data_IF_991112752196
#
_entry.id   IF_991112752196
#
_cell.length_a   1.000
_cell.length_b   1.000
_cell.length_c   1.000
_cell.angle_alpha   90.00
_cell.angle_beta   90.00
_cell.angle_gamma   90.00
#
_symmetry.space_group_name_H-M   'P 1'
#
loop_
_entity.id
_entity.type
_entity.pdbx_description
1 polymer ?
#
# COMPACT_ATOMS: atom_id res chain seq x y z
N UNK A 1 -37.22 -59.84 -5.94
CA UNK A 1 -36.24 -58.73 -6.53
C UNK A 1 -35.77 -57.94 -5.26
N UNK A 2 -35.11 -58.48 -4.50
CA UNK A 2 -33.65 -57.69 -3.32
C UNK A 2 -32.32 -58.07 -3.26
N UNK A 3 -32.26 -58.55 -4.38
CA UNK A 3 -30.33 -58.88 -5.01
C UNK A 3 -29.61 -58.16 -5.49
N UNK A 4 -29.80 -57.19 -6.61
CA UNK A 4 -29.41 -56.13 -7.40
C UNK A 4 -28.72 -55.00 -6.75
N UNK A 5 -29.87 -54.52 -5.56
CA UNK A 5 -29.37 -53.26 -4.28
C UNK A 5 -28.51 -53.60 -3.89
N UNK A 6 -28.39 -54.78 -3.37
CA UNK A 6 -26.83 -55.09 -2.23
C UNK A 6 -25.52 -54.85 -3.22
N UNK A 7 -25.90 -55.72 -4.54
CA UNK A 7 -24.70 -55.58 -5.32
C UNK A 7 -24.13 -54.23 -6.34
N UNK A 8 -24.99 -53.43 -6.00
CA UNK A 8 -24.86 -52.20 -6.48
C UNK A 8 -23.85 -51.39 -5.30
N UNK A 9 -24.39 -51.14 -3.88
CA UNK A 9 -24.12 -51.11 -2.79
C UNK A 9 -22.63 -50.78 -2.65
N UNK A 10 -22.38 -52.32 -3.02
CA UNK A 10 -21.29 -53.08 -2.33
C UNK A 10 -19.89 -52.27 -3.48
N UNK A 11 -20.56 -52.19 -5.11
CA UNK A 11 -19.44 -51.51 -6.35
C UNK A 11 -19.20 -50.45 -5.73
N UNK A 12 -20.28 -49.76 -5.52
CA UNK A 12 -20.22 -48.00 -4.73
C UNK A 12 -19.53 -47.86 -3.42
N UNK A 13 -19.79 -49.03 -2.68
CA UNK A 13 -18.31 -48.87 -1.28
C UNK A 13 -17.19 -49.16 -1.73
N UNK A 14 -17.12 -49.79 -2.54
CA UNK A 14 -15.72 -50.52 -2.86
C UNK A 14 -15.07 -49.23 -4.04
N UNK A 15 -15.60 -48.43 -5.32
CA UNK A 15 -15.11 -47.15 -5.53
C UNK A 15 -15.08 -46.22 -4.52
N UNK A 16 -15.61 -45.65 -3.85
CA UNK A 16 -15.19 -44.91 -3.08
C UNK A 16 -14.16 -45.34 -2.01
N UNK A 17 -13.96 -46.21 -1.95
CA UNK A 17 -12.42 -46.77 -0.49
C UNK A 17 -11.38 -47.26 -1.43
N UNK A 18 -11.29 -46.80 -2.71
CA UNK A 18 -10.12 -47.30 -3.57
C UNK A 18 -9.78 -45.75 -3.84
N UNK A 19 -10.20 -44.83 -4.05
CA UNK A 19 -9.82 -43.71 -4.16
C UNK A 19 -8.97 -42.93 -3.30
N UNK A 20 -8.73 -43.12 -1.90
CA UNK A 20 -7.68 -42.73 -1.13
C UNK A 20 -6.46 -43.48 -1.49
N UNK A 21 -5.64 -44.35 -1.69
CA UNK A 21 -4.94 -45.26 -1.64
C UNK A 21 -4.07 -44.85 -3.14
N UNK A 22 -4.43 -43.73 -3.91
CA UNK A 22 -3.33 -43.78 -5.34
C UNK A 22 -3.14 -42.37 -5.58
N UNK A 23 -2.99 -41.53 -4.05
CA UNK A 23 -2.23 -40.12 -3.86
C UNK A 23 -2.12 -39.89 -2.52
N UNK A 24 -0.67 -39.99 -1.97
CA UNK A 24 0.21 -39.54 -1.02
C UNK A 24 -1.15 -38.02 -0.37
N UNK A 25 -1.40 -38.44 0.95
CA UNK A 25 -1.99 -37.32 1.71
C UNK A 25 -1.46 -35.91 1.62
N UNK A 26 -1.95 -35.06 1.07
CA UNK A 26 -0.77 -33.61 1.03
C UNK A 26 -1.29 -32.69 2.44
N UNK A 27 -0.44 -32.52 3.39
CA UNK A 27 -0.76 -32.01 4.56
C UNK A 27 -1.51 -30.85 4.04
N UNK A 28 -2.59 -30.57 4.56
CA UNK A 28 -3.77 -29.55 4.49
C UNK A 28 -3.35 -28.15 4.92
N UNK A 29 -2.69 -26.83 4.48
CA UNK A 29 -2.61 -25.43 4.97
C UNK A 29 -2.61 -25.63 6.34
N UNK A 30 -2.72 -25.28 7.54
CA UNK A 30 -3.51 -23.87 8.14
C UNK A 30 -4.07 -22.58 7.43
N UNK A 31 -5.28 -22.44 8.38
CA UNK A 31 -6.01 -21.44 7.85
C UNK A 31 -5.85 -20.30 8.32
N UNK A 32 -5.07 -20.63 9.33
CA UNK A 32 -4.62 -19.24 10.22
C UNK A 32 -2.99 -18.98 10.30
N UNK A 33 -2.71 -17.74 10.21
CA UNK A 33 -1.81 -16.87 9.89
C UNK A 33 -0.79 -17.52 11.14
N UNK A 34 0.64 -17.61 10.65
CA UNK A 34 1.32 -17.89 11.78
C UNK A 34 1.52 -16.49 12.63
N UNK A 35 1.61 -16.69 14.11
CA UNK A 35 1.58 -15.97 15.13
C UNK A 35 2.66 -14.89 14.58
N UNK A 36 2.58 -13.33 15.17
CA UNK A 36 3.52 -11.93 14.89
C UNK A 36 4.22 -12.75 15.62
N UNK A 37 5.71 -13.15 14.86
CA UNK A 37 7.12 -13.29 16.02
C UNK A 37 7.38 -11.99 15.73
N UNK A 38 6.90 -11.20 16.76
CA UNK A 38 7.83 -9.41 17.06
C UNK A 38 8.56 -9.66 18.31
N UNK A 39 9.51 -8.69 18.42
CA UNK A 39 9.69 -8.60 19.78
C UNK A 39 9.12 -7.83 20.50
N UNK A 40 9.58 -8.48 22.16
CA UNK A 40 8.42 -7.97 23.19
C UNK A 40 8.60 -6.18 23.80
N UNK A 41 9.60 -6.12 23.56
CA UNK A 41 10.02 -4.57 23.43
C UNK A 41 10.50 -3.83 22.89
N UNK A 42 10.66 -2.65 21.93
CA UNK A 42 11.80 -2.04 20.98
C UNK A 42 12.91 -2.04 21.66
N UNK A 43 14.19 -2.03 20.97
CA UNK A 43 15.65 -1.54 21.44
C UNK A 43 16.19 -0.36 21.42
N UNK A 44 15.08 0.41 20.49
CA UNK A 44 15.32 1.64 20.27
C UNK A 44 14.94 2.32 21.54
N UNK A 45 14.96 3.74 21.75
CA UNK A 45 14.73 4.53 23.07
C UNK A 45 13.25 4.76 22.57
N UNK A 46 12.11 4.94 23.02
CA UNK A 46 10.72 5.64 22.55
C UNK A 46 10.90 6.95 23.35
N UNK A 47 9.88 8.30 22.75
CA UNK A 47 9.92 9.33 23.53
C UNK A 47 9.14 9.39 24.18
N UNK A 48 9.36 10.38 25.23
CA UNK A 48 8.73 10.14 26.58
C UNK A 48 7.17 10.64 26.47
N UNK A 49 6.38 9.54 27.43
CA UNK A 49 4.93 9.46 27.17
C UNK A 49 4.14 10.33 27.20
N UNK A 50 4.41 11.64 27.59
CA UNK A 50 3.60 13.13 27.92
C UNK A 50 2.75 13.23 27.19
N UNK A 51 2.52 12.80 26.23
CA UNK A 51 1.09 13.00 25.02
C UNK A 51 0.58 11.86 24.66
N UNK A 52 -0.43 11.33 25.20
CA UNK A 52 -1.50 9.91 24.29
C UNK A 52 -2.23 10.49 23.06
N UNK A 53 -1.42 11.23 21.99
CA UNK A 53 -2.03 11.72 20.99
C UNK A 53 -2.68 10.28 20.20
N UNK A 54 -3.85 10.04 20.22
CA UNK A 54 -4.33 8.90 18.90
C UNK A 54 -3.55 8.89 18.01
N UNK A 55 -3.38 7.62 17.19
CA UNK A 55 -2.48 7.97 15.99
C UNK A 55 -3.54 8.02 14.94
N UNK A 56 -4.97 8.21 15.53
CA UNK A 56 -5.77 9.08 14.33
C UNK A 56 -6.02 10.74 14.40
N UNK A 57 -5.46 11.23 15.14
CA UNK A 57 -5.02 12.70 15.29
C UNK A 57 -3.78 13.43 15.13
N UNK A 58 -2.90 12.03 14.35
CA UNK A 58 -1.12 12.23 14.47
C UNK A 58 -0.99 13.94 13.54
N UNK A 59 -1.50 14.04 12.40
CA UNK A 59 -1.86 15.14 11.64
C UNK A 59 -1.35 16.33 12.61
N UNK A 60 -2.52 16.43 13.44
CA UNK A 60 -2.36 17.92 14.36
C UNK A 60 -1.72 18.17 14.83
N UNK A 61 -0.55 17.32 15.49
CA UNK A 61 0.22 17.46 16.78
C UNK A 61 1.63 18.49 16.24
N UNK A 62 1.23 18.14 14.50
CA UNK A 62 2.22 19.40 14.08
C UNK A 62 1.54 20.53 13.96
N UNK A 63 0.61 20.84 14.85
CA UNK A 63 0.08 22.39 15.06
C UNK A 63 0.10 23.15 13.19
N UNK A 64 0.35 22.46 12.54
CA UNK A 64 0.31 23.13 10.78
C UNK A 64 -1.40 23.00 10.52
N UNK A 65 -2.00 23.75 9.90
CA UNK A 65 -3.08 23.46 8.95
C UNK A 65 -3.32 23.31 7.49
N UNK A 66 -2.21 23.95 7.22
CA UNK A 66 -1.70 24.33 6.03
C UNK A 66 -1.09 22.30 5.61
N UNK A 67 -0.44 21.65 6.55
CA UNK A 67 -0.06 20.39 6.05
C UNK A 67 -1.10 19.40 5.96
N UNK A 68 -2.25 19.51 6.81
CA UNK A 68 -3.80 18.76 7.15
C UNK A 68 -4.19 19.14 5.57
N UNK A 69 -4.41 20.31 5.04
CA UNK A 69 -5.23 20.74 3.99
C UNK A 69 -4.45 20.17 2.39
N UNK A 70 -2.89 20.04 2.78
CA UNK A 70 -2.46 19.53 1.52
C UNK A 70 -2.55 18.09 1.88
N UNK A 71 -2.66 17.21 2.70
CA UNK A 71 -2.71 15.91 3.11
C UNK A 71 -4.22 15.27 2.41
N UNK A 72 -5.33 16.14 2.88
CA UNK A 72 -6.86 16.14 2.21
C UNK A 72 -6.57 16.34 1.10
N UNK A 73 -6.04 17.02 0.29
CA UNK A 73 -5.94 17.44 -1.14
C UNK A 73 -5.38 16.03 -1.73
N UNK A 74 -4.05 15.89 -1.24
CA UNK A 74 -3.76 14.97 -2.09
C UNK A 74 -4.01 13.49 -2.01
N UNK A 75 -5.43 13.15 -1.01
CA UNK A 75 -5.78 11.85 -1.03
C UNK A 75 -7.02 11.85 -1.82
N UNK A 76 -7.65 13.04 -2.29
CA UNK A 76 -8.96 13.37 -2.64
C UNK A 76 -8.37 13.19 -4.75
N UNK A 77 -6.87 13.45 -4.35
CA UNK A 77 -6.59 13.59 -5.88
C UNK A 77 -6.13 12.18 -6.20
N UNK A 78 -5.21 11.37 -5.43
CA UNK A 78 -4.61 10.11 -5.78
C UNK A 78 -5.11 9.10 -6.52
N UNK A 79 -4.27 9.17 -7.48
CA UNK A 79 -4.55 7.94 -8.60
C UNK A 79 -4.57 6.33 -7.53
N UNK A 80 -3.84 6.41 -6.90
CA UNK A 80 -3.50 5.22 -5.90
C UNK A 80 -4.34 5.10 -5.22
N UNK A 81 -5.13 5.92 -4.20
CA UNK A 81 -6.44 5.62 -3.82
C UNK A 81 -7.79 5.16 -4.30
N UNK A 82 -7.90 5.76 -5.82
CA UNK A 82 -8.40 5.54 -6.52
C UNK A 82 -8.61 4.00 -7.71
N UNK A 83 -7.52 3.42 -7.09
CA UNK A 83 -7.33 2.25 -8.29
C UNK A 83 -7.44 1.36 -6.81
N UNK A 84 -6.88 1.80 -6.10
CA UNK A 84 -7.12 0.86 -4.57
C UNK A 84 -8.82 0.37 -4.35
N UNK A 85 -9.95 1.49 -4.28
CA UNK A 85 -10.94 1.65 -4.68
C UNK A 85 -11.71 0.47 -5.62
N UNK A 86 -11.08 0.85 -6.61
CA UNK A 86 -11.51 0.14 -8.06
C UNK A 86 -11.63 -1.14 -7.73
N UNK A 87 -10.14 -1.55 -7.22
CA UNK A 87 -9.52 -3.14 -6.46
C UNK A 87 -10.42 -3.42 -5.69
N UNK A 88 -11.15 -3.08 -4.80
CA UNK A 88 -12.59 -3.74 -3.87
C UNK A 88 -13.52 -3.69 -5.02
N UNK A 89 -14.16 -3.08 -5.59
CA UNK A 89 -15.07 -3.78 -6.59
C UNK A 89 -14.96 -4.79 -7.69
N UNK A 90 -13.94 -4.85 -7.91
CA UNK A 90 -13.14 -6.20 -9.05
C UNK A 90 -13.06 -7.17 -8.00
N UNK A 91 -12.81 -7.36 -6.27
CA UNK A 91 -12.67 -8.40 -5.60
C UNK A 91 -13.92 -8.81 -5.32
N UNK A 92 -14.96 -7.36 -5.08
CA UNK A 92 -16.51 -7.85 -4.88
C UNK A 92 -17.35 -8.52 -5.44
N UNK A 93 -16.92 -8.06 -6.72
CA UNK A 93 -17.88 -8.85 -7.99
C UNK A 93 -16.72 -10.24 -7.86
N UNK A 94 -15.77 -10.44 -7.91
CA UNK A 94 -14.97 -11.86 -7.90
C UNK A 94 -15.63 -12.92 -6.90
N UNK A 95 -16.03 -12.15 -5.59
CA UNK A 95 -16.60 -12.86 -4.54
C UNK A 95 -17.95 -13.27 -4.58
N UNK A 96 -18.63 -12.85 -5.62
CA UNK A 96 -19.58 -12.76 -5.59
C UNK A 96 -20.34 -13.83 -7.00
N UNK A 97 -19.06 -13.62 -7.95
CA UNK A 97 -18.78 -14.60 -8.89
C UNK A 97 -18.96 -15.88 -8.31
N UNK A 98 -17.71 -16.02 -7.84
CA UNK A 98 -17.23 -17.54 -6.64
C UNK A 98 -18.84 -17.80 -5.68
N UNK A 99 -19.32 -17.23 -5.29
CA UNK A 99 -20.64 -17.63 -4.27
C UNK A 99 -21.37 -18.13 -5.32
N UNK A 100 -21.54 -17.65 -6.63
CA UNK A 100 -22.56 -17.97 -7.00
C UNK A 100 -22.53 -18.93 -7.76
N UNK A 101 -21.38 -19.74 -8.05
CA UNK A 101 -21.16 -21.51 -7.86
C UNK A 101 -21.70 -22.51 -7.47
N UNK A 102 -22.14 -21.92 -5.86
CA UNK A 102 -22.43 -22.92 -5.04
C UNK A 102 -24.46 -23.01 -5.07
N UNK A 103 -24.94 -21.79 -6.36
CA UNK A 103 -26.49 -21.50 -6.72
C UNK A 103 -26.63 -22.64 -7.66
N UNK A 104 -27.79 -22.64 -7.94
CA UNK A 104 -28.15 -23.56 -9.89
C UNK A 104 -28.35 -22.44 -10.69
N UNK A 105 -27.46 -22.38 -11.86
CA UNK A 105 -27.37 -21.61 -12.99
C UNK A 105 -28.85 -21.68 -13.61
N UNK A 106 -29.63 -21.13 -13.92
CA UNK A 106 -31.15 -21.24 -14.46
C UNK A 106 -30.64 -19.55 -16.04
N UNK A 107 -30.35 -20.80 -17.29
CA UNK A 107 -30.34 -20.23 -18.75
C UNK A 107 -31.44 -20.23 -19.87
N UNK A 108 -31.56 -19.25 -20.65
CA UNK A 108 -32.61 -19.47 -21.68
C UNK A 108 -32.39 -20.18 -22.74
N UNK A 109 -32.57 -21.05 -23.30
CA UNK A 109 -31.56 -21.71 -24.50
C UNK A 109 -32.67 -21.79 -25.54
N UNK A 110 -32.37 -21.51 -27.26
CA UNK A 110 -33.50 -21.34 -28.21
C UNK A 110 -32.51 -22.57 -29.19
N UNK A 111 -33.00 -23.06 -29.76
CA UNK A 111 -32.47 -23.93 -30.44
C UNK A 111 -33.24 -24.42 -32.22
N UNK A 112 -32.36 -24.29 -33.46
CA UNK A 112 -33.33 -24.57 -34.52
C UNK A 112 -32.92 -25.59 -35.36
N UNK A 113 -32.83 -27.06 -35.52
CA UNK A 113 -32.52 -27.79 -36.74
C UNK A 113 -33.10 -28.30 -37.82
N UNK A 114 -32.84 -28.56 -38.84
CA UNK A 114 -33.42 -29.00 -40.27
C UNK A 114 -32.36 -29.47 -40.68
N UNK A 115 -33.18 -30.93 -40.94
CA UNK A 115 -31.92 -31.59 -41.95
C UNK A 115 -32.27 -33.41 -41.97
N UNK A 116 -31.51 -33.83 -42.54
CA UNK A 116 -31.40 -35.15 -42.65
C UNK A 116 -30.37 -36.05 -42.01
N UNK A 117 -30.41 -36.58 -41.19
CA UNK A 117 -29.24 -37.15 -39.93
C UNK A 117 -28.34 -38.73 -40.48
N UNK A 118 -29.05 -39.36 -41.01
CA UNK A 118 -28.59 -40.24 -41.88
C UNK A 118 -29.66 -40.24 -42.74
N UNK A 119 -28.96 -41.20 -44.03
CA UNK A 119 -29.86 -41.77 -45.27
C UNK A 119 -30.43 -42.67 -45.39
N UNK A 120 -31.05 -43.43 -44.05
CA UNK A 120 -32.27 -43.95 -43.92
C UNK A 120 -33.01 -42.96 -42.71
N UNK A 121 -32.77 -42.31 -42.43
CA UNK A 121 -33.93 -41.33 -41.81
C UNK A 121 -34.83 -40.65 -42.64
N UNK A 122 -36.37 -39.65 -42.05
CA UNK A 122 -36.92 -39.11 -42.85
C UNK A 122 -36.10 -37.63 -42.74
N UNK A 123 -36.55 -36.30 -43.44
CA UNK A 123 -35.96 -35.33 -42.92
C UNK A 123 -36.57 -34.68 -41.93
N UNK A 124 -36.24 -33.91 -41.12
CA UNK A 124 -36.33 -33.54 -39.52
C UNK A 124 -36.40 -31.99 -39.44
N UNK A 125 -37.10 -31.56 -38.87
CA UNK A 125 -36.62 -30.47 -38.69
C UNK A 125 -37.37 -30.16 -37.65
N UNK A 126 -36.86 -29.55 -36.30
CA UNK A 126 -36.81 -29.46 -34.72
C UNK A 126 -36.73 -27.75 -34.29
N UNK A 127 -37.41 -27.11 -33.58
CA UNK A 127 -37.08 -25.99 -32.75
C UNK A 127 -37.75 -26.07 -31.69
N UNK A 128 -37.03 -25.67 -30.73
CA UNK A 128 -37.16 -25.64 -28.97
C UNK A 128 -36.94 -24.21 -28.69
N UNK A 129 -37.47 -23.86 -27.30
CA UNK A 129 -37.02 -22.86 -26.88
C UNK A 129 -37.48 -23.25 -25.04
N UNK A 130 -36.18 -23.95 -24.36
CA UNK A 130 -36.08 -24.08 -22.95
C UNK A 130 -35.43 -23.48 -21.99
N UNK A 131 -35.81 -23.17 -20.86
CA UNK A 131 -35.04 -23.02 -19.38
C UNK A 131 -34.30 -24.40 -19.11
N UNK A 132 -33.15 -24.47 -19.05
CA UNK A 132 -32.21 -24.96 -18.41
C UNK A 132 -31.87 -24.66 -17.17
N UNK A 133 -31.92 -25.49 -16.22
CA UNK A 133 -31.05 -25.50 -14.64
C UNK A 133 -30.16 -26.17 -14.63
N UNK A 134 -29.05 -25.95 -14.14
CA UNK A 134 -27.52 -26.68 -13.90
C UNK A 134 -26.96 -26.16 -12.45
N UNK A 135 -26.92 -27.23 -11.96
CA UNK A 135 -26.46 -26.98 -10.06
C UNK A 135 -25.51 -28.17 -10.09
N UNK A 136 -24.15 -27.92 -9.50
CA UNK A 136 -23.07 -28.80 -9.62
C UNK A 136 -23.18 -28.66 -7.13
N UNK A 137 -23.23 -29.54 -7.29
CA UNK A 137 -23.29 -30.14 -5.57
C UNK A 137 -22.27 -30.52 -5.26
N UNK A 138 -21.80 -29.22 -4.56
CA UNK A 138 -20.61 -28.75 -3.52
C UNK A 138 -19.92 -29.78 -2.60
N UNK A 139 -19.75 -31.42 -2.79
CA UNK A 139 -19.91 -32.19 -1.97
C UNK A 139 -18.80 -32.26 -1.19
N UNK A 140 -17.46 -31.84 -1.42
CA UNK A 140 -16.07 -32.34 -1.08
C UNK A 140 -15.45 -30.77 -0.98
N UNK A 141 -16.45 -29.42 -1.00
CA UNK A 141 -16.25 -28.37 -0.75
C UNK A 141 -15.20 -27.43 -1.77
N UNK A 142 -15.07 -27.73 -2.71
CA UNK A 142 -14.13 -27.10 -3.71
C UNK A 142 -14.89 -25.57 -4.06
N UNK A 143 -16.05 -25.51 -4.57
CA UNK A 143 -16.68 -24.14 -5.09
C UNK A 143 -16.40 -23.59 -3.60
N UNK A 144 -17.07 -23.85 -2.26
CA UNK A 144 -17.36 -22.79 -1.19
C UNK A 144 -15.94 -22.63 -0.69
N UNK A 145 -14.83 -23.38 -0.82
CA UNK A 145 -13.12 -22.93 -0.67
C UNK A 145 -12.95 -21.81 -1.56
N UNK A 146 -13.12 -21.69 -2.91
CA UNK A 146 -13.08 -21.21 -4.11
C UNK A 146 -13.59 -19.43 -3.51
N UNK A 147 -14.95 -19.59 -3.17
CA UNK A 147 -15.50 -18.32 -2.23
C UNK A 147 -15.05 -18.37 -1.26
N UNK A 148 -14.93 -18.32 -0.13
CA UNK A 148 -13.52 -18.22 0.69
C UNK A 148 -12.45 -17.75 0.76
N UNK A 149 -12.09 -17.91 -0.42
CA UNK A 149 -10.69 -17.44 -0.82
C UNK A 149 -10.90 -15.90 -1.48
N UNK A 150 -12.03 -15.90 -2.14
CA UNK A 150 -12.36 -14.64 -2.86
C UNK A 150 -12.58 -13.98 -1.71
N UNK A 151 -13.27 -14.09 -0.90
CA UNK A 151 -13.86 -13.10 0.48
C UNK A 151 -12.59 -12.74 0.87
N UNK A 152 -11.52 -13.78 1.12
CA UNK A 152 -9.90 -13.43 2.34
C UNK A 152 -9.15 -11.93 1.26
N UNK A 153 -9.89 -12.42 -0.41
CA UNK A 153 -8.89 -11.09 -1.42
C UNK A 153 -9.95 -9.82 -1.33
N UNK A 154 -11.31 -10.19 -1.40
CA UNK A 154 -12.24 -8.91 -0.82
C UNK A 154 -11.23 -7.86 0.71
N UNK A 155 -11.55 -8.39 1.39
CA UNK A 155 -10.93 -7.82 2.83
C UNK A 155 -9.54 -7.63 2.66
N UNK A 156 -8.43 -8.37 1.96
CA UNK A 156 -7.02 -7.84 1.68
C UNK A 156 -7.17 -6.46 0.89
N UNK A 157 -8.02 -6.44 -0.19
CA UNK A 157 -8.34 -5.54 -1.00
C UNK A 157 -8.67 -3.84 -0.11
N UNK A 158 -10.08 -4.85 1.06
CA UNK A 158 -9.95 -3.09 2.11
C UNK A 158 -9.02 -2.55 2.67
N UNK A 159 -7.93 -3.74 3.57
CA UNK A 159 -6.89 -3.13 4.11
C UNK A 159 -6.10 -2.35 3.04
N UNK A 160 -5.88 -2.75 1.79
CA UNK A 160 -5.18 -2.09 0.78
C UNK A 160 -5.54 -0.60 0.37
N UNK A 161 -6.64 -0.43 0.12
CA UNK A 161 -7.10 1.11 0.34
C UNK A 161 -6.75 1.78 1.70
N UNK A 162 -6.53 1.52 2.83
CA UNK A 162 -6.14 2.15 4.05
C UNK A 162 -4.49 2.33 3.98
N UNK A 163 -3.67 1.83 3.45
CA UNK A 163 -2.41 1.51 3.41
C UNK A 163 -2.42 2.19 2.30
N UNK A 164 -3.00 2.56 1.08
CA UNK A 164 -2.85 3.23 0.30
C UNK A 164 -2.91 5.01 0.40
N UNK A 165 -3.80 5.10 1.62
CA UNK A 165 -4.48 6.88 2.25
C UNK A 165 -3.33 7.04 3.34
N UNK A 166 -2.28 5.62 3.69
CA UNK A 166 -1.56 6.31 4.72
C UNK A 166 -0.51 6.13 4.13
N UNK A 167 0.42 6.16 3.13
CA UNK A 167 1.10 6.14 1.84
C UNK A 167 1.23 7.47 1.57
N UNK A 168 0.05 8.07 0.55
CA UNK A 168 -0.33 9.20 0.42
C UNK A 168 -0.17 10.39 1.27
N UNK A 169 -0.63 10.29 2.58
CA UNK A 169 -0.47 11.32 3.81
C UNK A 169 1.05 11.43 3.98
N UNK A 170 1.45 10.16 4.11
CA UNK A 170 3.35 9.95 4.77
C UNK A 170 4.02 10.99 3.31
N UNK A 171 3.57 10.57 1.95
CA UNK A 171 4.28 10.81 0.83
C UNK A 171 4.67 12.51 1.01
N UNK A 172 2.61 13.33 0.98
CA UNK A 172 2.46 14.51 0.94
C UNK A 172 3.47 15.26 2.21
N UNK A 173 2.91 14.46 3.38
CA UNK A 173 3.68 15.16 4.57
C UNK A 173 5.75 15.38 4.33
N UNK A 174 5.97 14.29 3.97
CA UNK A 174 7.63 14.59 3.18
C UNK A 174 7.80 15.37 2.45
N UNK A 175 7.16 15.02 1.29
CA UNK A 175 7.34 16.26 0.53
C UNK A 175 7.13 17.91 1.08
N UNK A 176 5.84 18.20 1.87
CA UNK A 176 5.60 19.61 2.56
C UNK A 176 6.93 19.85 3.16
N UNK A 177 7.19 18.85 4.01
CA UNK A 177 8.92 19.27 5.15
C UNK A 177 9.73 19.78 3.98
N UNK A 178 10.22 18.71 3.27
CA UNK A 178 11.24 18.91 2.13
C UNK A 178 10.72 20.20 1.34
N UNK A 179 9.74 20.66 1.32
CA UNK A 179 9.96 22.11 0.57
C UNK A 179 9.87 23.41 1.81
N UNK A 180 9.40 22.99 3.02
CA UNK A 180 9.67 23.83 4.02
C UNK A 180 11.28 24.04 4.34
N UNK A 181 11.86 22.63 4.51
CA UNK A 181 13.10 23.06 4.61
C UNK A 181 14.47 23.57 3.75
N UNK A 182 13.74 23.26 2.76
CA UNK A 182 14.42 24.01 1.33
C UNK A 182 14.62 25.32 1.51
N UNK A 183 13.10 26.07 1.73
CA UNK A 183 12.94 27.50 1.91
C UNK A 183 13.49 27.98 3.39
N UNK A 184 13.82 27.61 4.29
CA UNK A 184 14.68 27.66 5.15
C UNK A 184 16.09 28.16 4.68
N UNK A 185 16.40 26.76 4.36
CA UNK A 185 17.78 26.93 3.71
C UNK A 185 18.02 28.03 2.59
N UNK A 186 16.79 28.50 1.35
CA UNK A 186 16.71 29.28 1.36
C UNK A 186 17.01 31.10 1.52
N UNK A 187 16.28 31.33 2.61
CA UNK A 187 16.31 31.97 3.74
C UNK A 187 18.06 32.34 3.95
N UNK A 188 18.41 31.64 4.39
CA UNK A 188 19.85 31.80 5.25
C UNK A 188 20.82 31.99 4.48
N UNK A 189 21.30 31.27 3.46
CA UNK A 189 21.27 31.77 1.46
C UNK A 189 20.86 33.28 1.24
N UNK A 190 20.00 33.42 1.53
CA UNK A 190 19.85 34.42 0.81
C UNK A 190 20.57 35.45 1.67
N UNK A 191 20.28 35.84 2.99
CA UNK A 191 21.01 36.59 3.88
C UNK A 191 22.70 36.75 3.85
N UNK A 192 23.13 35.53 3.82
CA UNK A 192 24.52 35.51 3.13
C UNK A 192 25.06 36.22 2.24
N UNK A 193 23.98 35.81 0.87
CA UNK A 193 24.52 36.32 -0.26
C UNK A 193 24.30 37.73 -0.20
N UNK A 194 23.51 38.37 0.23
CA UNK A 194 23.27 40.06 0.97
C UNK A 194 24.54 40.58 1.55
N UNK A 195 25.07 39.33 2.48
CA UNK A 195 25.99 40.05 3.72
C UNK A 195 27.82 40.17 2.87
N UNK A 196 27.67 38.93 1.70
CA UNK A 196 29.00 39.07 0.72
C UNK A 196 29.41 39.88 -0.05
N UNK A 197 27.51 40.49 -0.73
CA UNK A 197 27.28 41.15 -1.66
C UNK A 197 27.73 42.75 -1.03
N UNK A 198 27.94 43.31 0.26
CA UNK A 198 28.09 44.43 1.17
C UNK A 198 29.57 44.32 1.11
N UNK A 199 30.06 43.19 1.55
CA UNK A 199 31.18 42.64 1.97
C UNK A 199 32.53 43.53 0.11
N UNK A 200 31.75 42.96 -0.80
CA UNK A 200 32.48 43.35 -2.10
C UNK A 200 32.43 44.63 -2.45
N UNK A 201 31.35 45.07 -1.90
CA UNK A 201 31.16 46.87 -2.44
C UNK A 201 32.39 47.39 -1.40
N UNK A 202 32.12 47.37 -0.26
CA UNK A 202 33.05 47.75 1.30
C UNK A 202 34.66 47.31 0.26
N UNK A 203 35.10 46.04 0.09
CA UNK A 203 36.35 46.17 -0.11
C UNK A 203 36.72 46.86 -1.67
N UNK A 204 35.81 46.67 -2.66
CA UNK A 204 35.83 47.81 -3.75
C UNK A 204 36.25 49.04 -3.72
N UNK A 205 35.29 49.80 -2.87
CA UNK A 205 35.89 50.63 -2.68
C UNK A 205 36.69 51.07 -2.01
N UNK A 206 37.16 50.45 -1.14
CA UNK A 206 38.80 50.48 -0.18
C UNK A 206 39.80 50.21 -1.22
N UNK A 207 39.75 49.29 -2.12
CA UNK A 207 40.79 48.98 -2.83
C UNK A 207 41.27 49.97 -4.09
N UNK A 208 39.90 50.63 -4.56
CA UNK A 208 39.71 52.16 -5.57
C UNK A 208 40.92 53.25 -4.74
N UNK A 209 40.10 52.84 -3.01
CA UNK A 209 41.48 54.17 -2.46
C UNK A 209 42.82 53.88 -1.85
N UNK A 210 43.47 52.65 -2.66
CA UNK A 210 44.53 52.01 -2.44
C UNK A 210 44.57 51.87 -0.65
N UNK A 211 43.73 51.83 -0.33
CA UNK A 211 43.32 50.75 1.21
C UNK A 211 43.72 49.48 1.78
N UNK A 212 43.27 48.51 0.20
CA UNK A 212 43.07 47.16 0.38
C UNK A 212 43.86 46.65 -1.02
N UNK A 213 44.70 45.57 -1.30
CA UNK A 213 45.18 44.79 -2.14
C UNK A 213 44.12 44.81 -3.63
N UNK A 214 44.53 45.05 -4.43
CA UNK A 214 43.58 44.30 -5.64
C UNK A 214 43.05 43.09 -5.80
N UNK A 215 43.83 41.77 -5.34
CA UNK A 215 43.37 40.56 -5.20
C UNK A 215 42.40 40.54 -3.73
N UNK A 216 42.34 41.44 -2.67
CA UNK A 216 40.99 41.22 -2.02
C UNK A 216 39.67 41.77 -2.46
N UNK A 217 39.79 42.72 -3.04
CA UNK A 217 38.78 42.93 -3.71
C UNK A 217 37.95 42.06 -5.42
N UNK A 218 39.43 41.49 -5.75
CA UNK A 218 38.62 40.08 -6.28
C UNK A 218 38.43 39.04 -6.09
N UNK A 219 38.73 38.61 -4.59
CA UNK A 219 38.56 37.44 -3.93
C UNK A 219 36.99 37.94 -3.12
N UNK A 220 36.31 39.32 -2.61
CA UNK A 220 35.34 39.34 -2.15
C UNK A 220 34.15 39.49 -3.30
N UNK A 221 34.61 39.69 -4.47
CA UNK A 221 33.65 39.71 -5.92
C UNK A 221 33.12 38.73 -6.56
N UNK A 222 34.61 37.18 -6.23
CA UNK A 222 34.06 36.01 -6.56
C UNK A 222 33.33 35.43 -5.10
N UNK A 223 33.80 35.65 -4.12
CA UNK A 223 32.59 35.18 -3.24
C UNK A 223 30.99 35.82 -3.12
N UNK A 224 30.75 36.91 -3.58
CA UNK A 224 29.77 37.10 -3.90
C UNK A 224 29.09 36.82 -5.34
N UNK A 225 29.73 36.47 -6.22
CA UNK A 225 29.54 35.86 -7.25
C UNK A 225 28.98 34.31 -7.05
N UNK A 226 29.77 33.46 -6.28
CA UNK A 226 29.28 32.17 -5.63
C UNK A 226 28.35 32.08 -4.61
N UNK A 227 28.15 32.90 -3.92
CA UNK A 227 26.72 33.20 -3.00
C UNK A 227 25.44 33.18 -3.99
N UNK A 228 25.42 34.41 -4.66
CA UNK A 228 24.36 34.48 -5.52
C UNK A 228 24.21 33.33 -6.61
N UNK A 229 25.22 32.24 -6.84
CA UNK A 229 25.16 31.35 -8.68
C UNK A 229 24.22 29.97 -6.71
N UNK A 230 24.81 30.02 -5.38
CA UNK A 230 24.75 28.77 -4.81
C UNK A 230 22.66 29.33 -4.59
N UNK A 231 22.44 30.57 -4.21
CA UNK A 231 21.28 31.16 -4.14
C UNK A 231 20.12 30.53 -5.18
N UNK A 232 20.98 30.93 -6.34
CA UNK A 232 20.21 30.62 -7.62
C UNK A 232 19.63 29.00 -7.33
N UNK A 233 20.92 28.16 -7.52
CA UNK A 233 20.66 26.77 -7.00
C UNK A 233 19.66 26.78 -6.23
N UNK A 234 19.71 26.96 -5.17
CA UNK A 234 18.71 26.80 -3.55
C UNK A 234 17.40 27.26 -4.41
N UNK A 235 17.18 28.27 -4.87
CA UNK A 235 15.68 29.05 -5.37
C UNK A 235 15.42 27.88 -6.22
N UNK A 236 15.75 26.98 -7.83
CA UNK A 236 15.94 26.30 -7.96
C UNK A 236 15.21 24.75 -7.78
N UNK A 237 16.31 24.64 -7.06
CA UNK A 237 15.46 23.36 -5.85
C UNK A 237 14.31 23.31 -5.10
N UNK A 238 14.19 24.48 -4.65
CA UNK A 238 12.69 24.47 -3.80
C UNK A 238 11.57 24.56 -4.70
N UNK A 239 11.68 25.33 -5.93
CA UNK A 239 10.79 25.01 -7.38
C UNK A 239 10.30 24.06 -7.78
N UNK A 240 11.00 22.73 -7.90
CA UNK A 240 11.18 21.35 -7.94
C UNK A 240 10.17 20.59 -7.30
N UNK A 241 10.73 20.96 -5.57
CA UNK A 241 10.00 20.37 -4.85
C UNK A 241 8.46 21.18 -4.90
N UNK A 242 8.28 22.08 -4.91
CA UNK A 242 6.99 23.40 -5.15
C UNK A 242 5.73 22.51 -6.13
N UNK A 243 6.85 22.27 -7.27
CA UNK A 243 6.09 21.09 -8.43
C UNK A 243 5.45 19.85 -8.31
N UNK A 244 6.32 18.75 -6.94
CA UNK A 244 6.16 17.76 -6.78
C UNK A 244 4.84 17.92 -5.69
N UNK A 245 4.53 18.94 -5.26
CA UNK A 245 3.35 19.22 -4.61
C UNK A 245 2.00 19.77 -5.18
N UNK A 246 2.57 20.31 -6.04
CA UNK A 246 1.15 20.48 -7.17
C UNK A 246 0.73 19.32 -7.99
N UNK A 247 2.02 18.40 -8.31
CA UNK A 247 1.52 16.63 -9.11
C UNK A 247 0.68 15.85 -7.90
N UNK A 248 1.05 16.23 -6.83
CA UNK A 248 0.57 15.32 -5.71
C UNK A 248 -0.74 15.93 -5.02
N UNK A 249 -1.20 17.58 -5.14
CA UNK A 249 -2.37 17.95 -4.30
C UNK A 249 -3.68 17.98 -5.88
N UNK A 250 -2.75 18.16 -6.89
CA UNK A 250 -3.66 18.36 -8.15
C UNK A 250 -4.24 20.06 -7.87
N UNK A 251 -3.68 20.82 -7.09
CA UNK A 251 -3.84 22.08 -7.21
C UNK A 251 -3.52 22.96 -7.86
N UNK A 252 -4.31 23.91 -8.42
CA UNK A 252 -3.26 25.24 -9.16
C UNK A 252 -2.12 25.58 -8.67
N UNK A 253 -0.91 25.90 -9.62
CA UNK A 253 -0.38 26.91 -8.92
C UNK A 253 -0.46 28.21 -8.27
N UNK A 254 -1.34 29.01 -8.83
CA UNK A 254 -1.21 30.13 -8.01
C UNK A 254 -2.50 29.74 -6.35
N UNK A 255 -3.10 29.05 -6.59
CA UNK A 255 -3.66 28.23 -5.57
C UNK A 255 -2.82 27.54 -4.38
N UNK A 256 -2.07 26.99 -4.72
CA UNK A 256 -0.88 26.43 -3.76
C UNK A 256 -0.14 27.40 -3.10
N UNK A 257 0.17 28.10 -4.01
CA UNK A 257 1.19 29.55 -3.48
C UNK A 257 0.60 30.30 -2.35
N UNK A 258 -0.68 30.78 -2.92
CA UNK A 258 -1.41 30.94 -1.75
C UNK A 258 -1.50 30.93 -0.41
N UNK A 259 -1.91 29.55 -0.40
CA UNK A 259 -1.92 28.19 0.80
C UNK A 259 -0.84 28.03 1.55
N UNK A 260 0.20 28.21 0.60
CA UNK A 260 1.41 27.83 1.37
C UNK A 260 2.51 29.18 1.89
N UNK A 261 1.96 30.39 1.50
CA UNK A 261 2.13 31.42 1.88
C UNK A 261 2.70 31.73 3.32
N UNK A 262 1.11 31.01 4.48
CA UNK A 262 1.23 31.99 5.68
C UNK A 262 2.52 30.77 6.28
N UNK A 263 2.69 29.68 6.34
CA UNK A 263 3.89 29.27 7.28
C UNK A 263 5.38 28.88 6.01
N UNK A 264 5.83 29.62 5.47
CA UNK A 264 6.50 30.04 4.38
C UNK A 264 7.96 29.63 5.07
N UNK A 265 9.23 28.72 4.89
CA UNK A 265 9.76 28.37 5.88
C UNK A 265 9.89 27.96 7.13
N UNK A 266 9.21 27.47 7.71
CA UNK A 266 8.47 27.35 9.06
C UNK A 266 8.51 25.31 8.82
N UNK A 267 9.46 24.82 9.23
CA UNK A 267 9.34 23.45 9.38
C UNK A 267 8.29 22.73 10.28
N UNK A 268 7.58 22.07 10.16
CA UNK A 268 6.39 21.33 10.68
C UNK A 268 7.04 20.47 11.66
N UNK A 269 7.28 21.47 12.99
CA UNK A 269 7.76 20.23 14.46
C UNK A 269 6.85 19.94 14.81
N UNK A 270 6.73 18.49 15.30
CA UNK A 270 5.53 18.53 16.34
C UNK A 270 6.06 18.52 17.65
N UNK A 271 5.02 18.78 18.69
CA UNK A 271 5.28 19.58 20.00
C UNK A 271 5.67 18.85 21.34
N UNK A 272 5.67 17.19 20.44
CA UNK A 272 6.30 15.99 21.28
C UNK A 272 4.92 15.26 20.73
N UNK A 273 5.71 13.74 20.19
CA UNK A 273 4.78 12.15 20.21
C UNK A 273 5.16 11.79 20.74
N UNK A 274 3.98 10.73 21.60
CA UNK A 274 4.40 9.47 22.58
C UNK A 274 4.15 8.26 22.30
N UNK A 275 4.83 7.18 21.67
CA UNK A 275 4.78 5.79 21.22
C UNK A 275 4.60 5.06 22.66
N UNK A 276 3.34 5.08 23.23
CA UNK A 276 2.84 3.73 23.86
C UNK A 276 2.97 2.50 23.47
N UNK A 277 2.68 2.28 22.17
CA UNK A 277 2.24 0.67 22.05
C UNK A 277 3.63 -0.41 22.22
N UNK A 278 3.74 -1.80 22.93
CA UNK A 278 4.00 -2.65 22.83
C UNK A 278 4.39 -3.08 21.36
N UNK A 279 5.61 -3.69 20.74
CA UNK A 279 5.74 -4.18 19.15
C UNK A 279 4.55 -4.71 18.73
N UNK A 280 3.78 -5.75 19.47
CA UNK A 280 3.00 -6.40 18.60
C UNK A 280 1.43 -6.06 18.63
N UNK A 281 1.32 -5.18 19.58
CA UNK A 281 0.15 -4.44 19.38
C UNK A 281 0.15 -3.37 18.57
N UNK A 282 1.46 -2.64 18.10
CA UNK A 282 1.67 -1.76 17.37
C UNK A 282 1.51 -2.09 15.73
N UNK A 283 1.77 -3.59 15.94
CA UNK A 283 1.72 -4.13 14.78
C UNK A 283 1.07 -5.03 13.63
N UNK A 284 0.13 -4.72 14.98
CA UNK A 284 -1.41 -5.24 14.51
C UNK A 284 -2.52 -4.49 13.69
N UNK A 285 -2.22 -3.07 13.89
CA UNK A 285 -2.71 -1.81 13.28
C UNK A 285 -1.80 -1.28 11.81
N UNK A 286 -1.22 -2.21 11.64
CA UNK A 286 -0.66 -2.41 9.74
C UNK A 286 -1.35 -2.97 8.90
N UNK A 287 -2.11 -1.86 8.25
CA UNK A 287 -2.97 -2.44 7.27
C UNK A 287 -2.08 -3.75 6.58
N UNK A 288 -1.02 -3.67 5.72
CA UNK A 288 -0.29 -4.44 4.91
C UNK A 288 0.14 -5.78 5.45
N UNK A 289 0.23 -5.54 6.51
CA UNK A 289 0.44 -7.09 7.40
C UNK A 289 -1.15 -7.88 7.43
N UNK A 290 -2.06 -7.17 7.67
CA UNK A 290 -3.49 -7.62 7.19
C UNK A 290 -3.25 -8.20 5.66
N UNK A 291 -3.33 -7.31 4.88
CA UNK A 291 -3.19 -7.73 3.15
C UNK A 291 -2.58 -9.19 3.31
N UNK A 292 -1.33 -9.38 3.73
CA UNK A 292 -0.57 -10.45 3.91
C UNK A 292 -0.91 -11.91 4.36
N UNK A 293 -2.19 -11.57 5.68
CA UNK A 293 -2.48 -12.22 5.98
C UNK A 293 -3.39 -12.88 5.56
N UNK A 294 -4.27 -12.00 5.11
CA UNK A 294 -5.53 -12.51 3.93
C UNK A 294 -4.95 -13.34 2.77
N UNK A 295 -3.70 -12.60 2.51
CA UNK A 295 -3.29 -13.87 1.04
C UNK A 295 -2.87 -15.09 1.51
N UNK A 296 -2.29 -15.46 3.09
CA UNK A 296 -1.92 -16.87 3.59
C UNK A 296 -3.32 -17.62 3.20
N UNK A 297 -4.63 -16.92 4.07
CA UNK A 297 -6.00 -17.37 3.95
C UNK A 297 -6.67 -17.95 3.11
N UNK A 298 -6.33 -16.74 1.86
CA UNK A 298 -6.70 -17.12 0.06
C UNK A 298 -5.89 -18.28 -0.49
N UNK A 299 -5.06 -18.16 0.02
CA UNK A 299 -3.86 -19.33 -0.37
C UNK A 299 -4.22 -20.66 -0.03
N UNK A 300 -4.52 -21.09 1.15
CA UNK A 300 -4.71 -22.20 1.98
C UNK A 300 -6.01 -22.25 1.48
N UNK A 301 -6.98 -21.70 1.24
CA UNK A 301 -8.55 -21.96 0.84
C UNK A 301 -8.74 -22.56 -1.43
N UNK A 302 -7.26 -22.09 -1.82
CA UNK A 302 -6.77 -22.28 -2.90
C UNK A 302 -6.25 -23.74 -2.99
N UNK A 303 -5.20 -23.99 -2.08
CA UNK A 303 -4.95 -25.23 -1.76
C UNK A 303 -6.05 -26.54 -1.08
N UNK A 304 -7.12 -26.26 -0.67
CA UNK A 304 -8.32 -26.52 -0.19
C UNK A 304 -9.09 -26.92 -1.72
N UNK A 305 -9.20 -26.31 -2.38
CA UNK A 305 -10.02 -26.07 -3.50
C UNK A 305 -9.58 -27.20 -4.62
N UNK A 306 -7.76 -27.20 -5.10
CA UNK A 306 -7.27 -27.99 -5.48
C UNK A 306 -7.45 -29.10 -5.39
N UNK A 307 -7.18 -29.81 -3.87
CA UNK A 307 -7.73 -30.72 -3.27
C UNK A 307 -8.84 -31.21 -3.67
N UNK A 308 -9.54 -30.59 -3.31
CA UNK A 308 -11.19 -31.27 -3.69
C UNK A 308 -11.31 -31.56 -4.85
N UNK A 309 -11.03 -30.82 -5.94
CA UNK A 309 -11.18 -31.08 -7.01
C UNK A 309 -10.89 -32.39 -7.81
N UNK A 310 -9.73 -33.02 -7.05
CA UNK A 310 -9.42 -34.52 -7.16
C UNK A 310 -10.47 -35.84 -6.52
N UNK A 311 -11.64 -35.20 -6.25
CA UNK A 311 -12.50 -35.97 -5.56
C UNK A 311 -13.53 -36.06 -6.96
N UNK A 312 -14.87 -36.89 -6.90
CA UNK A 312 -15.78 -37.04 -8.07
C UNK A 312 -16.53 -35.84 -7.67
N UNK A 313 -17.37 -35.25 -8.92
CA UNK A 313 -18.26 -33.93 -9.37
C UNK A 313 -19.22 -34.58 -9.24
N UNK A 314 -20.42 -33.88 -8.74
CA UNK A 314 -22.01 -34.55 -8.61
C UNK A 314 -22.13 -33.36 -9.37
N UNK A 315 -23.34 -33.19 -10.12
CA UNK A 315 -24.39 -32.41 -10.90
C UNK A 315 -25.36 -32.84 -11.02
N UNK A 316 -26.42 -32.21 -11.16
CA UNK A 316 -28.01 -32.29 -11.26
C UNK A 316 -28.14 -31.15 -12.56
N UNK A 317 -29.00 -31.37 -13.72
CA UNK A 317 -29.83 -30.38 -14.48
C UNK A 317 -30.99 -31.16 -14.58
N UNK A 318 -32.04 -29.83 -15.19
CA UNK A 318 -33.12 -30.25 -15.82
C UNK A 318 -33.68 -29.24 -16.53
N UNK A 319 -34.82 -29.15 -17.89
CA UNK A 319 -34.60 -28.56 -18.63
C UNK A 319 -36.55 -28.36 -18.81
N UNK A 320 -37.07 -26.72 -18.98
CA UNK A 320 -38.64 -27.38 -19.24
C UNK A 320 -38.34 -26.31 -20.70
N UNK A 321 -39.89 -26.86 -21.33
CA UNK A 321 -39.85 -26.00 -22.27
C UNK A 321 -41.03 -25.99 -23.42
N UNK A 322 -41.56 -24.90 -24.58
CA UNK A 322 -41.69 -25.51 -25.55
C UNK A 322 -40.90 -26.24 -26.55
N UNK A 323 -41.61 -26.91 -27.56
CA UNK A 323 -40.55 -27.56 -28.80
C UNK A 323 -41.69 -28.00 -29.86
N UNK A 324 -41.22 -27.64 -30.92
CA UNK A 324 -41.85 -28.18 -32.31
C UNK A 324 -40.76 -28.71 -33.11
N UNK A 325 -41.60 -29.73 -33.73
CA UNK A 325 -41.18 -31.41 -34.37
C UNK A 325 -42.10 -31.73 -35.90
N UNK A 326 -40.84 -31.48 -36.29
CA UNK A 326 -41.67 -31.78 -38.41
C UNK A 326 -40.97 -33.12 -38.88
N UNK A 327 -41.31 -34.07 -38.76
CA UNK A 327 -41.30 -35.17 -39.49
C UNK A 327 -42.01 -35.20 -41.03
N UNK A 328 -41.03 -35.27 -42.25
CA UNK A 328 -41.90 -35.14 -43.51
C UNK A 328 -42.77 -34.10 -43.44
N UNK A 329 -44.29 -34.35 -43.27
CA UNK A 329 -45.33 -33.56 -43.72
C UNK A 329 -46.50 -33.46 -42.16
N UNK A 330 -45.89 -34.13 -41.44
CA UNK A 330 -46.29 -34.08 -40.03
C UNK A 330 -46.18 -33.34 -38.98
N UNK A 331 -46.31 -32.31 -38.58
CA UNK A 331 -45.92 -31.36 -37.65
C UNK A 331 -46.39 -31.74 -36.40
N UNK A 332 -45.77 -31.61 -35.11
CA UNK A 332 -46.09 -32.05 -33.53
C UNK A 332 -45.51 -30.61 -32.51
N UNK A 333 -46.20 -30.21 -31.66
CA UNK A 333 -45.82 -29.35 -30.59
C UNK A 333 -46.28 -29.84 -29.57
N UNK A 334 -45.58 -29.58 -28.85
CA UNK A 334 -45.62 -29.95 -27.04
C UNK A 334 -44.64 -28.98 -26.08
N UNK A 335 -44.89 -29.60 -24.98
CA UNK A 335 -43.73 -28.95 -24.30
C UNK A 335 -42.73 -30.33 -23.48
N UNK A 336 -41.80 -30.14 -24.01
CA UNK A 336 -40.79 -31.14 -23.28
C UNK A 336 -40.00 -30.27 -22.00
N UNK A 337 -39.90 -31.82 -20.97
CA UNK A 337 -39.40 -31.22 -19.82
C UNK A 337 -38.76 -32.14 -19.28
N UNK A 338 -37.50 -32.22 -18.18
CA UNK A 338 -36.32 -33.60 -18.33
C UNK A 338 -35.95 -32.78 -17.01
N UNK A 339 -36.39 -34.06 -15.88
CA UNK A 339 -35.15 -34.01 -14.29
C UNK A 339 -34.24 -34.69 -14.54
N UNK A 340 -32.44 -34.38 -14.39
CA UNK A 340 -31.50 -35.02 -15.03
C UNK A 340 -31.06 -34.50 -15.94
N UNK A 341 -29.94 -35.41 -16.58
CA UNK A 341 -29.29 -36.36 -15.22
C UNK A 341 -28.80 -36.10 -14.16
N UNK A 342 -28.59 -36.90 -13.50
CA UNK A 342 -27.55 -36.87 -12.38
C UNK A 342 -26.68 -37.53 -12.66
N UNK A 343 -25.51 -36.36 -12.90
CA UNK A 343 -24.37 -36.72 -13.62
C UNK A 343 -23.35 -36.68 -12.70
N UNK A 344 -22.72 -38.03 -11.90
CA UNK A 344 -21.14 -38.02 -11.23
C UNK A 344 -19.79 -38.19 -12.37
N UNK A 345 -19.07 -37.48 -11.97
CA UNK A 345 -17.68 -37.10 -13.37
C UNK A 345 -16.59 -37.96 -12.32
N UNK A 346 -15.47 -38.60 -12.36
CA UNK A 346 -14.32 -38.96 -11.44
C UNK A 346 -13.17 -38.74 -12.76
N UNK A 347 -12.53 -37.79 -12.68
CA UNK A 347 -11.39 -38.07 -13.18
C UNK A 347 -10.50 -39.37 -12.97
N UNK A 348 -10.05 -40.27 -13.76
CA UNK A 348 -9.72 -41.44 -13.19
C UNK A 348 -7.83 -41.24 -14.04
N UNK A 349 -7.70 -40.59 -15.10
CA UNK A 349 -6.46 -40.50 -15.46
C UNK A 349 -6.63 -38.82 -16.14
N UNK A 350 -5.87 -38.13 -15.93
CA UNK A 350 -5.41 -36.92 -15.96
C UNK A 350 -4.14 -36.32 -16.53
N UNK A 351 -2.90 -37.03 -16.95
CA UNK A 351 -1.60 -37.02 -16.63
C UNK A 351 -1.12 -36.31 -15.34
N UNK A 352 -1.96 -36.30 -14.18
CA UNK A 352 -1.01 -36.15 -13.40
C UNK A 352 -1.32 -34.35 -12.96
N UNK A 353 -2.25 -34.07 -13.69
CA UNK A 353 -2.60 -32.24 -13.30
C UNK A 353 -2.86 -31.85 -12.43
N UNK A 354 -3.93 -32.62 -11.96
CA UNK A 354 -4.56 -32.48 -10.69
C UNK A 354 -3.51 -32.28 -9.39
N UNK A 355 -2.67 -33.67 -9.36
CA UNK A 355 -1.99 -33.42 -8.39
C UNK A 355 -0.46 -32.30 -8.60
N UNK A 356 -0.10 -32.50 -9.78
CA UNK A 356 0.48 -30.87 -9.95
C UNK A 356 -0.48 -29.39 -9.17
N UNK A 357 -1.59 -29.36 -9.71
CA UNK A 357 -2.15 -28.50 -9.59
C UNK A 357 -1.90 -27.91 -7.72
N UNK A 358 -2.36 -29.18 -7.18
CA UNK A 358 -2.05 -29.14 -5.27
C UNK A 358 -0.79 -28.73 -5.50
N UNK A 359 0.22 -29.18 -5.81
CA UNK A 359 1.50 -28.68 -5.25
C UNK A 359 1.74 -27.47 -5.45
N UNK A 360 1.18 -26.95 -6.85
CA UNK A 360 1.12 -25.64 -6.57
C UNK A 360 0.76 -24.69 -6.10
N UNK A 361 -0.84 -25.03 -5.75
CA UNK A 361 -0.98 -24.33 -4.97
C UNK A 361 -0.51 -24.26 -3.09
N UNK A 362 -0.02 -25.23 -3.23
CA UNK A 362 0.43 -25.69 -1.84
C UNK A 362 2.18 -24.45 -2.00
N UNK A 363 2.83 -24.83 -2.97
CA UNK A 363 4.10 -23.85 -3.33
C UNK A 363 3.36 -22.35 -2.96
N UNK A 364 2.53 -21.73 -3.56
CA UNK A 364 1.97 -20.57 -3.25
C UNK A 364 1.77 -20.20 -1.94
N UNK A 365 0.61 -21.28 -1.03
CA UNK A 365 0.63 -21.11 0.04
C UNK A 365 2.12 -20.43 1.32
N UNK A 366 2.90 -22.11 1.23
CA UNK A 366 4.38 -21.58 1.28
C UNK A 366 5.31 -20.40 1.07
N UNK A 367 4.75 -19.71 0.02
CA UNK A 367 5.40 -18.61 -0.53
C UNK A 367 4.71 -17.38 0.24
N UNK A 368 3.43 -17.57 0.42
CA UNK A 368 2.24 -16.47 1.33
C UNK A 368 2.47 -16.30 2.58
N UNK A 369 3.26 -17.36 3.43
CA UNK A 369 3.83 -17.51 4.88
C UNK A 369 5.03 -16.94 5.18
N UNK A 370 6.16 -17.24 3.47
CA UNK A 370 7.40 -16.52 3.77
C UNK A 370 7.24 -14.97 3.41
N UNK A 371 6.64 -14.44 2.62
CA UNK A 371 6.55 -12.85 2.32
C UNK A 371 5.79 -12.34 3.74
N UNK A 372 4.73 -13.17 4.34
CA UNK A 372 4.86 -12.41 5.52
C UNK A 372 5.24 -12.02 6.69
N UNK A 373 6.20 -13.50 7.02
CA UNK A 373 7.32 -13.12 7.33
C UNK A 373 8.15 -12.51 7.96
N UNK A 374 8.27 -11.96 5.99
CA UNK A 374 9.58 -10.95 5.63
C UNK A 374 9.39 -9.41 6.02
N UNK A 375 7.54 -9.52 6.00
CA UNK A 375 6.98 -7.91 6.12
C UNK A 375 6.93 -7.90 7.86
N UNK A 376 6.78 -8.88 8.58
CA UNK A 376 7.22 -8.70 9.94
C UNK A 376 8.31 -7.97 10.47
N UNK A 377 9.81 -8.26 9.89
CA UNK A 377 10.74 -8.26 10.24
C UNK A 377 10.99 -7.11 9.56
N UNK A 378 10.14 -6.90 8.43
CA UNK A 378 10.29 -5.19 7.74
C UNK A 378 9.88 -3.70 8.45
N UNK A 379 8.62 -4.54 8.98
CA UNK A 379 7.74 -3.57 10.00
C UNK A 379 8.40 -3.34 11.35
N UNK A 380 9.27 -4.63 11.53
CA UNK A 380 10.19 -3.93 12.91
C UNK A 380 11.27 -3.09 12.30
N UNK A 381 11.58 -3.33 11.76
CA UNK A 381 13.32 -2.44 11.15
C UNK A 381 12.55 -1.08 11.14
N UNK A 382 11.40 -0.84 10.52
CA UNK A 382 10.84 0.25 10.14
C UNK A 382 10.79 0.82 11.28
N UNK A 383 10.35 0.72 12.47
CA UNK A 383 9.68 1.66 13.73
C UNK A 383 11.17 1.52 14.25
N UNK A 384 12.06 0.69 14.22
CA UNK A 384 13.48 0.92 14.90
C UNK A 384 14.13 1.85 14.65
N UNK A 385 14.49 1.57 13.14
CA UNK A 385 15.02 2.95 12.36
C UNK A 385 14.24 4.01 12.21
N UNK A 386 13.29 4.40 12.51
CA UNK A 386 12.37 5.60 12.69
C UNK A 386 12.82 6.54 14.35
N UNK A 387 12.83 5.00 15.26
CA UNK A 387 13.02 5.43 16.76
C UNK A 387 14.00 6.44 16.76
N UNK A 388 15.68 5.14 16.25
CA UNK A 388 16.58 5.77 16.44
C UNK A 388 17.19 6.65 15.74
N UNK A 389 16.36 7.18 14.26
CA UNK A 389 16.48 8.32 13.87
C UNK A 389 16.16 9.89 14.73
N UNK A 390 15.16 9.37 15.39
CA UNK A 390 14.51 10.46 16.34
C UNK A 390 15.42 10.75 17.31
N UNK A 391 16.34 9.77 18.08
CA UNK A 391 16.91 10.18 19.62
C UNK A 391 18.40 10.51 18.66
N UNK A 392 18.68 10.28 17.86
CA UNK A 392 19.27 10.51 17.36
C UNK A 392 19.60 12.22 16.96
N UNK A 393 18.34 12.73 15.91
CA UNK A 393 18.22 13.87 15.62
C UNK A 393 17.94 14.62 16.84
N UNK A 394 17.03 14.20 17.84
CA UNK A 394 17.01 15.31 19.22
C UNK A 394 18.20 15.97 19.54
N UNK A 395 19.09 14.52 20.23
CA UNK A 395 21.00 15.40 20.54
C UNK A 395 21.32 15.86 19.47
N UNK A 396 21.51 15.78 18.19
CA UNK A 396 21.90 16.07 17.49
C UNK A 396 21.62 17.91 17.49
N UNK A 397 20.52 18.08 17.44
CA UNK A 397 19.95 19.96 17.70
C UNK A 397 20.57 20.49 18.56
N UNK A 398 20.83 19.38 19.86
CA UNK A 398 20.91 20.35 21.19
C UNK A 398 22.51 20.90 20.79
N UNK A 399 23.34 20.08 20.18
CA UNK A 399 24.65 19.92 19.66
C UNK A 399 24.97 21.13 19.49
N UNK A 400 23.90 21.66 17.78
CA UNK A 400 24.23 22.22 16.80
C UNK A 400 23.95 23.79 17.39
N UNK A 401 22.62 23.48 18.04
CA UNK A 401 22.56 25.15 18.48
C UNK A 401 23.57 25.15 19.84
N UNK A 402 24.36 24.85 20.42
CA UNK A 402 25.71 25.21 20.64
C UNK A 402 26.75 25.38 19.98
N UNK A 403 27.15 25.06 19.18
CA UNK A 403 27.93 25.26 17.72
C UNK A 403 26.92 26.65 17.12
N UNK A 404 26.03 26.91 17.04
CA UNK A 404 25.76 27.88 15.86
C UNK A 404 26.24 29.53 17.29
N UNK A 405 25.81 29.51 18.07
CA UNK A 405 25.83 30.39 19.37
C UNK A 405 27.57 30.47 19.32
N UNK A 406 28.32 29.91 19.18
CA UNK A 406 29.81 29.85 19.06
C UNK A 406 30.27 30.41 17.93
N UNK A 407 29.83 30.21 17.21
CA UNK A 407 29.92 30.36 15.44
C UNK A 407 29.72 31.90 15.23
N UNK A 408 28.28 32.40 15.72
CA UNK A 408 28.00 33.29 15.36
C UNK A 408 28.79 34.69 16.03
N UNK A 409 28.77 34.60 17.41
CA UNK A 409 29.77 34.72 18.03
C UNK A 409 31.51 35.00 17.63
N UNK A 410 31.93 34.64 16.98
CA UNK A 410 32.81 34.68 16.07
C UNK A 410 32.70 35.28 14.48
N UNK A 411 31.95 35.01 13.92
CA UNK A 411 31.54 35.63 13.35
C UNK A 411 31.20 37.30 13.49
N UNK A 412 30.71 37.44 14.31
CA UNK A 412 30.74 38.99 14.77
C UNK A 412 31.96 39.70 15.29
N UNK A 413 32.57 39.08 16.11
CA UNK A 413 33.86 39.26 16.37
C UNK A 413 35.05 39.62 15.01
N UNK A 414 34.88 38.13 13.97
CA UNK A 414 35.75 38.59 12.67
C UNK A 414 35.24 39.65 11.76
N UNK A 415 33.72 40.15 12.11
CA UNK A 415 33.46 41.31 11.03
C UNK A 415 33.47 42.98 11.98
N UNK A 416 33.18 42.65 12.91
CA UNK A 416 33.68 44.16 13.55
C UNK A 416 35.44 44.35 14.08
N UNK A 417 36.84 42.79 13.16
CA UNK A 417 37.93 43.05 13.32
C UNK A 417 37.82 43.70 11.70
N UNK A 418 37.52 43.15 10.90
CA UNK A 418 37.54 43.50 9.45
C UNK A 418 37.18 44.78 9.03
N UNK A 419 36.17 45.33 9.61
CA UNK A 419 35.44 46.48 9.28
C UNK A 419 36.52 48.07 10.63
N UNK A 420 36.90 47.14 10.96
CA UNK A 420 38.00 48.41 12.26
C UNK A 420 39.35 47.90 11.38
N UNK A 421 39.43 46.97 10.06
CA UNK A 421 41.07 47.18 9.62
C UNK A 421 41.88 46.24 10.67
N UNK A 422 41.28 45.64 11.11
CA UNK A 422 42.62 44.56 12.57
C UNK A 422 41.97 43.34 12.14
N UNK A 423 41.78 42.54 11.13
CA UNK A 423 41.01 41.86 10.37
C UNK A 423 41.42 41.10 9.11
N UNK A 424 41.39 40.22 8.45
CA UNK A 424 41.43 39.81 7.31
C UNK A 424 40.23 39.94 6.37
N UNK A 425 40.11 39.60 5.46
CA UNK A 425 39.04 39.26 4.89
C UNK A 425 38.52 37.63 4.75
N UNK A 426 39.90 37.32 4.78
CA UNK A 426 39.82 35.52 4.85
C UNK A 426 39.47 35.13 5.97
N UNK A 427 39.61 35.40 7.26
CA UNK A 427 39.06 35.78 8.55
C UNK A 427 37.66 35.51 8.60
N UNK A 428 37.04 36.84 8.00
CA UNK A 428 35.76 37.05 8.00
C UNK A 428 34.89 36.20 7.17
N UNK A 429 35.58 35.83 5.71
CA UNK A 429 34.52 34.69 4.96
C UNK A 429 34.94 33.37 5.44
N UNK A 430 35.69 32.98 6.08
CA UNK A 430 35.31 31.36 6.80
C UNK A 430 34.95 31.75 8.37
N UNK A 431 34.75 32.68 9.27
CA UNK A 431 33.81 32.70 9.95
C UNK A 431 32.62 32.76 9.29
N UNK A 432 32.50 33.33 8.62
CA UNK A 432 30.73 33.73 7.44
C UNK A 432 30.26 31.80 7.25
N UNK A 433 31.32 31.35 6.31
CA UNK A 433 31.44 29.59 6.00
C UNK A 433 30.52 28.95 7.55
N UNK A 434 31.21 28.98 8.40
CA UNK A 434 31.00 28.44 9.57
C UNK A 434 29.97 28.45 9.96
N UNK A 435 29.43 29.71 10.05
CA UNK A 435 27.56 29.84 10.83
C UNK A 435 26.64 29.61 9.78
N UNK A 436 27.27 29.95 8.45
CA UNK A 436 26.26 29.44 7.50
C UNK A 436 25.75 27.87 7.70
N UNK A 437 27.17 26.57 7.30
CA UNK A 437 27.22 25.46 8.24
C UNK A 437 26.46 25.14 9.32
N UNK A 438 26.65 25.82 10.06
CA UNK A 438 26.15 25.77 11.59
C UNK A 438 24.68 25.63 11.41
N UNK A 439 23.99 26.74 10.56
CA UNK A 439 22.96 26.73 10.97
C UNK A 439 21.82 25.87 9.61
N UNK A 440 22.78 25.86 9.00
CA UNK A 440 22.12 25.27 7.15
C UNK A 440 22.09 23.38 7.79
N UNK A 441 22.97 22.92 9.38
CA UNK A 441 23.12 21.86 9.46
C UNK A 441 21.52 21.56 10.52
N UNK A 442 21.39 23.36 11.25
CA UNK A 442 19.96 22.83 12.00
C UNK A 442 18.96 22.40 11.55
N UNK A 443 18.94 23.27 10.55
CA UNK A 443 17.76 23.14 9.37
C UNK A 443 17.74 21.43 8.66
N UNK A 444 18.29 21.21 8.55
CA UNK A 444 18.72 19.72 8.28
C UNK A 444 18.19 18.52 9.00
N UNK A 445 18.75 18.65 10.51
CA UNK A 445 18.56 17.97 11.25
C UNK A 445 17.23 17.97 11.60
N UNK A 446 16.48 19.33 12.09
CA UNK A 446 14.91 19.52 12.16
C UNK A 446 14.17 18.97 11.00
N UNK A 447 14.42 19.10 9.60
CA UNK A 447 13.98 18.24 8.29
C UNK A 447 14.08 16.42 8.78
N UNK A 448 15.40 15.81 9.38
CA UNK A 448 15.42 14.61 9.73
C UNK A 448 14.85 14.22 10.48
N UNK A 449 14.03 15.04 12.06
CA UNK A 449 13.27 14.95 13.04
C UNK A 449 11.91 14.66 12.73
N UNK A 450 11.41 15.78 11.58
CA UNK A 450 10.29 15.67 10.99
C UNK A 450 10.07 14.69 10.28
N UNK A 451 11.06 14.04 8.86
CA UNK A 451 10.73 12.80 8.56
C UNK A 451 11.13 11.52 8.77
N UNK A 452 11.44 11.32 10.10
CA UNK A 452 11.43 10.73 11.20
C UNK A 452 10.28 10.02 11.77
N UNK A 453 9.27 11.54 12.57
CA UNK A 453 8.23 11.27 12.75
C UNK A 453 7.28 10.93 11.91
N UNK A 454 7.31 11.15 9.96
CA UNK A 454 6.39 10.92 9.32
C UNK A 454 6.48 9.33 8.83
N UNK A 455 7.83 8.87 9.05
CA UNK A 455 8.10 6.91 9.14
C UNK A 455 7.74 6.55 9.98
N UNK A 456 7.70 6.88 11.30
CA UNK A 456 7.00 6.74 12.45
C UNK A 456 5.37 6.19 11.70
N UNK A 457 5.06 6.98 11.93
CA UNK A 457 3.20 7.38 11.56
C UNK A 457 3.13 6.13 10.57
N UNK A 458 4.30 6.21 9.09
CA UNK A 458 3.75 4.93 8.67
C UNK A 458 4.10 3.21 9.15
N UNK A 459 5.23 3.39 10.04
CA UNK A 459 5.41 2.12 10.59
C UNK A 459 4.40 1.92 11.76
N UNK A 460 3.97 2.43 11.99
CA UNK A 460 2.36 2.11 12.85
C UNK A 460 1.78 2.11 12.25
N UNK A 461 1.30 2.04 10.87
CA UNK A 461 -0.01 1.60 10.26
C UNK A 461 -1.09 2.81 10.25
N UNK A 462 -0.64 4.13 10.67
CA UNK A 462 -1.42 5.57 10.45
C UNK A 462 -2.45 5.65 11.25
N UNK A 463 -2.81 4.67 12.28
CA UNK A 463 -3.33 5.04 13.31
C UNK A 463 -4.82 3.62 12.58
N UNK A 464 -4.79 3.72 11.89
CA UNK A 464 -5.73 2.33 11.26
C UNK A 464 -5.89 0.98 12.00
N UNK A 465 -7.38 0.94 12.24
CA UNK A 465 -8.07 -0.53 12.86
C UNK A 465 -8.75 -1.02 11.87
N UNK A 466 -8.35 -2.54 12.08
CA UNK A 466 -9.70 -3.18 11.08
C UNK A 466 -10.55 -3.02 11.68
N UNK A 467 -12.19 -2.79 10.63
CA UNK A 467 -13.14 -2.53 11.29
C UNK A 467 -13.85 -4.20 11.56
N UNK A 468 -14.14 -4.01 12.93
CA UNK A 468 -15.06 -5.66 13.53
C UNK A 468 -15.70 -6.17 12.52
N UNK A 469 -15.42 -7.17 11.98
CA UNK A 469 -16.57 -8.22 10.91
C UNK A 469 -17.81 -7.92 11.49
N UNK A 470 -18.35 -6.90 9.99
CA UNK A 470 -19.84 -6.96 10.78
C UNK A 470 -20.40 -8.22 10.54
N UNK A 471 -20.00 -9.22 9.50
CA UNK A 471 -20.44 -10.66 9.05
C UNK A 471 -20.39 -11.15 10.51
N UNK A 472 -19.44 -11.66 11.41
CA UNK A 472 -18.68 -11.89 12.63
C UNK A 472 -20.06 -11.73 13.64
N UNK A 473 -20.52 -10.68 13.84
CA UNK A 473 -21.07 -9.85 14.27
C UNK A 473 -23.07 -10.19 14.15
N UNK A 474 -22.85 -10.89 13.15
CA UNK A 474 -24.50 -11.09 12.26
C UNK A 474 -24.67 -12.58 12.69
N UNK A 475 -23.44 -13.50 12.58
CA UNK A 475 -23.37 -14.61 13.05
C UNK A 475 -23.95 -15.16 14.92
N UNK A 476 -22.89 -14.38 15.36
CA UNK A 476 -22.91 -14.26 16.86
C UNK A 476 -24.57 -14.10 17.26
N UNK A 477 -25.40 -13.64 16.78
CA UNK A 477 -27.13 -12.70 16.89
C UNK A 477 -27.45 -14.43 16.74
N UNK A 478 -27.32 -15.15 15.51
CA UNK A 478 -28.37 -16.39 15.63
C UNK A 478 -27.99 -17.44 16.19
#
# INVERSE_FOLDING_TARGET
MKRPCLALAAVASALLGGCAAFAPPVAMPQKTPPPLDAPPAWSAPAPPADAQAALRDWWQQFDDPVLLEMIDAAQAASPSIAAAGSRIEQARASSVAAGALLLPAVNANASGTAGRTDLATPRLSFASVNLQASWELDLFGANQAGRDAALARLQGAQASLADARIAVAAETAASYNALRGCEAVVVQTAADTLSRAETARITELAAKAGLFAPASAALARASAAQGRSLLAGQKTQCELLFKSLVALTALDDAELRRKLAPRQAQLPVPAGIAVQSVPAAALQQRPDLLVAERQIVAAAEDTTRSQALRYPGVAIAGSVGPAWLRVQDVSTTGTLWTIGPLQVSLPIFDGGTRVANVVAARARYDEAVSVYRGLIRSAVREVEGALITLDSSTRRIEDTKVSIEGFEASLKAADARFRGGLGSLFDLEDARRSALLAHSTLIELQREQVAAWINLYRALGGGWSPEPDVAAAAAATK
#
